data_IF_978865619350
#
_entry.id   IF_978865619350
#
_cell.length_a   1.000
_cell.length_b   1.000
_cell.length_c   1.000
_cell.angle_alpha   90.00
_cell.angle_beta   90.00
_cell.angle_gamma   90.00
#
_symmetry.space_group_name_H-M   'P 1'
#
loop_
_entity.id
_entity.type
_entity.pdbx_description
1 polymer ?
#
# COMPACT_ATOMS: atom_id res chain seq x y z
N UNK A 1 27.83 5.13 -7.95
CA UNK A 1 26.99 4.86 -8.29
C UNK A 1 26.00 4.18 -7.05
N UNK A 2 25.11 4.57 -6.74
CA UNK A 2 24.31 4.41 -5.61
C UNK A 2 23.11 3.24 -6.84
N UNK A 3 22.93 2.09 -6.15
CA UNK A 3 21.84 1.11 -6.60
C UNK A 3 20.15 1.41 -5.82
N UNK A 4 19.37 1.81 -6.65
CA UNK A 4 17.67 1.61 -5.91
C UNK A 4 17.48 0.41 -6.83
N UNK A 5 16.50 -0.06 -5.76
CA UNK A 5 15.59 -1.20 -6.58
C UNK A 5 14.03 -0.79 -6.55
N UNK A 6 13.71 -1.02 -7.47
CA UNK A 6 11.70 -0.33 -8.06
C UNK A 6 10.93 -1.49 -7.86
N UNK A 7 9.90 -1.03 -6.73
CA UNK A 7 9.15 -2.08 -5.81
C UNK A 7 7.86 -1.75 -6.55
N UNK A 8 6.58 -2.25 -6.92
CA UNK A 8 5.36 -1.85 -7.49
C UNK A 8 4.48 -3.21 -7.56
N UNK A 9 3.20 -2.92 -8.13
CA UNK A 9 2.26 -3.85 -8.10
C UNK A 9 2.54 -4.72 -9.36
N UNK A 10 2.97 -5.86 -9.32
CA UNK A 10 3.16 -6.84 -10.87
C UNK A 10 1.73 -8.18 -10.76
N UNK A 11 1.59 -8.79 -9.60
CA UNK A 11 0.56 -9.53 -9.84
C UNK A 11 -0.46 -9.14 -9.82
N UNK A 12 -1.58 -9.77 -11.05
CA UNK A 12 -3.30 -9.30 -11.35
C UNK A 12 -2.98 -8.36 -12.37
N UNK A 13 -2.05 -7.77 -12.55
CA UNK A 13 -1.54 -6.67 -13.97
C UNK A 13 -1.52 -7.49 -15.11
N UNK A 14 -1.82 -7.02 -16.39
CA UNK A 14 -1.37 -7.19 -17.90
C UNK A 14 0.05 -7.34 -17.88
N UNK A 15 0.68 -8.03 -17.97
CA UNK A 15 2.24 -7.93 -18.29
C UNK A 15 2.73 -6.79 -18.79
N UNK A 16 2.47 -6.38 -20.41
CA UNK A 16 2.71 -5.24 -20.79
C UNK A 16 2.38 -3.54 -19.77
N UNK A 17 1.66 -3.56 -19.19
CA UNK A 17 1.62 -2.82 -18.49
C UNK A 17 2.46 -2.78 -17.46
N UNK A 18 2.63 -3.69 -16.69
CA UNK A 18 3.76 -4.27 -15.60
C UNK A 18 5.32 -3.58 -16.59
N UNK A 19 5.35 -4.10 -17.77
CA UNK A 19 6.72 -4.01 -18.26
C UNK A 19 6.87 -2.59 -18.69
N UNK A 20 5.83 -2.22 -19.27
CA UNK A 20 5.77 -0.31 -19.19
C UNK A 20 5.77 0.41 -18.18
N UNK A 21 5.92 0.59 -17.22
CA UNK A 21 5.55 1.01 -16.01
C UNK A 21 7.12 0.47 -15.01
N UNK A 22 7.65 -0.82 -14.87
CA UNK A 22 8.98 -0.51 -14.12
C UNK A 22 9.67 -0.14 -15.56
N UNK A 23 9.84 -0.29 -16.87
CA UNK A 23 10.96 0.46 -17.80
C UNK A 23 10.29 2.11 -17.58
N UNK A 24 9.99 2.51 -17.45
CA UNK A 24 9.51 4.28 -17.23
C UNK A 24 10.07 4.39 -15.65
N UNK A 25 10.31 3.61 -14.63
CA UNK A 25 10.93 3.92 -13.73
C UNK A 25 12.28 3.51 -13.62
N UNK A 26 12.97 2.80 -13.99
CA UNK A 26 14.25 2.51 -14.85
C UNK A 26 14.97 3.55 -15.41
N UNK A 27 14.47 4.12 -16.45
CA UNK A 27 14.84 4.81 -17.25
C UNK A 27 14.95 6.26 -16.28
N UNK A 28 13.68 6.85 -15.73
CA UNK A 28 13.67 7.58 -14.91
C UNK A 28 14.74 8.12 -13.55
N UNK A 29 14.89 6.60 -12.94
CA UNK A 29 15.64 6.45 -11.91
C UNK A 29 17.41 6.26 -12.54
N UNK A 30 17.31 5.97 -13.97
CA UNK A 30 18.75 6.30 -14.23
C UNK A 30 19.22 7.28 -15.17
N UNK A 31 18.49 8.41 -14.75
CA UNK A 31 18.76 9.66 -15.37
C UNK A 31 18.76 10.83 -14.63
N UNK A 32 18.36 10.04 -13.00
CA UNK A 32 18.90 10.76 -11.40
C UNK A 32 19.83 10.20 -11.31
N UNK A 33 20.35 9.22 -11.63
CA UNK A 33 21.90 8.43 -11.66
C UNK A 33 22.14 7.84 -11.05
N UNK A 34 21.13 6.79 -10.51
CA UNK A 34 21.34 5.36 -9.93
C UNK A 34 21.23 4.20 -10.53
N UNK A 35 21.96 3.11 -9.82
CA UNK A 35 22.27 1.86 -10.87
C UNK A 35 21.03 1.11 -10.40
N UNK A 36 19.79 0.88 -11.12
CA UNK A 36 18.51 0.80 -11.23
C UNK A 36 18.52 -1.10 -11.45
N UNK A 37 18.16 -1.19 -9.99
CA UNK A 37 17.33 -2.62 -10.18
C UNK A 37 16.30 -3.31 -10.20
N UNK A 38 15.80 -3.94 -10.79
CA UNK A 38 14.14 -4.39 -11.07
C UNK A 38 13.95 -5.75 -11.01
N UNK A 39 12.80 -6.24 -10.44
CA UNK A 39 12.35 -7.52 -9.85
C UNK A 39 12.03 -8.14 -11.42
N UNK A 40 12.06 -7.31 -12.57
CA UNK A 40 11.65 -7.86 -13.73
C UNK A 40 12.90 -8.73 -14.58
N UNK A 41 13.88 -8.23 -13.92
CA UNK A 41 15.29 -8.52 -14.44
C UNK A 41 15.91 -10.02 -13.70
N UNK A 42 14.80 -10.42 -12.63
CA UNK A 42 15.44 -11.54 -11.92
C UNK A 42 15.39 -13.11 -12.35
N UNK A 43 15.26 -13.11 -13.50
CA UNK A 43 15.77 -14.66 -14.95
C UNK A 43 14.62 -15.68 -13.72
N UNK A 44 14.21 -15.32 -12.66
CA UNK A 44 12.72 -16.73 -12.45
C UNK A 44 12.06 -16.67 -13.22
N UNK A 45 11.55 -17.81 -13.24
CA UNK A 45 10.28 -17.59 -14.54
C UNK A 45 8.94 -17.45 -14.10
N UNK A 46 8.31 -16.90 -14.30
CA UNK A 46 6.97 -15.80 -14.33
C UNK A 46 6.15 -17.24 -12.90
N UNK A 47 6.01 -18.37 -13.63
CA UNK A 47 4.88 -19.48 -13.70
C UNK A 47 5.58 -19.99 -12.05
N UNK A 48 6.43 -19.32 -11.64
CA UNK A 48 7.00 -20.27 -9.88
C UNK A 48 6.14 -19.54 -8.72
N UNK A 49 6.13 -20.40 -7.61
CA UNK A 49 5.45 -19.48 -6.61
C UNK A 49 5.93 -18.37 -6.11
N UNK A 50 4.72 -17.27 -5.54
CA UNK A 50 5.22 -16.11 -5.26
C UNK A 50 6.33 -16.31 -4.05
N UNK A 51 6.52 -17.39 -3.02
CA UNK A 51 7.52 -17.54 -2.42
C UNK A 51 8.72 -16.95 -2.89
N UNK A 52 8.90 -17.79 -4.09
CA UNK A 52 10.43 -17.68 -4.81
C UNK A 52 10.78 -15.98 -5.36
N UNK A 53 9.39 -15.52 -5.73
CA UNK A 53 10.09 -14.67 -6.36
C UNK A 53 10.15 -13.71 -5.33
N UNK A 54 9.45 -13.45 -4.56
CA UNK A 54 9.54 -12.73 -3.48
C UNK A 54 11.03 -12.68 -2.49
N UNK A 55 11.47 -14.40 -2.28
CA UNK A 55 12.62 -14.37 -2.04
C UNK A 55 13.65 -14.14 -2.69
N UNK A 56 13.91 -13.83 -3.81
CA UNK A 56 14.72 -13.05 -5.12
C UNK A 56 15.00 -11.83 -4.60
N UNK A 57 13.37 -11.24 -4.70
CA UNK A 57 12.97 -9.97 -4.94
C UNK A 57 13.78 -8.94 -3.47
N UNK A 58 13.75 -9.75 -2.35
CA UNK A 58 14.27 -9.69 -1.04
C UNK A 58 16.15 -9.66 -0.99
N UNK A 59 16.64 -10.48 -1.61
CA UNK A 59 17.73 -10.43 -2.23
C UNK A 59 18.84 -9.19 -2.66
N UNK A 60 17.67 -9.15 -4.12
CA UNK A 60 18.18 -7.97 -4.85
C UNK A 60 17.78 -6.47 -3.50
N UNK A 61 16.45 -6.13 -2.72
CA UNK A 61 16.43 -5.45 -2.63
C UNK A 61 17.94 -4.89 -1.57
N UNK A 62 17.89 -5.58 -0.82
CA UNK A 62 19.10 -6.19 0.43
C UNK A 62 20.02 -5.37 -0.31
N UNK A 63 21.06 -5.95 -1.50
CA UNK A 63 21.69 -5.52 -2.11
C UNK A 63 21.73 -4.25 -2.38
N UNK A 64 20.65 -3.47 -2.30
CA UNK A 64 20.55 -1.70 -2.94
C UNK A 64 20.60 -0.56 -1.55
N UNK A 65 20.69 0.30 -1.66
CA UNK A 65 20.88 1.54 -0.99
C UNK A 65 19.50 2.54 -0.57
N UNK A 66 19.08 2.38 -1.98
CA UNK A 66 17.52 2.65 -1.42
C UNK A 66 16.33 1.95 -2.38
N UNK A 67 15.28 2.22 -2.38
CA UNK A 67 14.51 1.38 -2.56
C UNK A 67 13.15 2.89 -3.55
N UNK A 68 12.66 2.54 -4.82
CA UNK A 68 12.34 3.53 -5.44
C UNK A 68 10.15 2.84 -5.75
N UNK A 69 9.69 3.43 -5.24
CA UNK A 69 8.64 2.84 -4.56
C UNK A 69 7.22 3.13 -5.97
N UNK A 70 7.01 2.63 -6.82
CA UNK A 70 5.50 2.90 -7.39
C UNK A 70 4.14 3.66 -6.92
N UNK A 71 3.94 4.31 -7.74
CA UNK A 71 2.19 4.74 -7.06
C UNK A 71 1.39 3.92 -6.78
N UNK A 72 1.27 2.75 -7.10
CA UNK A 72 0.66 1.67 -6.22
C UNK A 72 1.10 0.16 -5.41
N UNK A 73 2.06 0.48 -5.03
CA UNK A 73 3.15 -0.21 -4.02
C UNK A 73 2.22 -0.72 -2.64
N UNK A 74 1.40 0.38 -1.95
CA UNK A 74 0.40 -0.10 -1.30
C UNK A 74 -0.49 -0.76 -1.70
N UNK A 75 -0.68 -1.10 -2.47
CA UNK A 75 -1.82 -2.40 -2.83
C UNK A 75 -1.39 -3.28 -3.47
N UNK A 76 0.19 -3.38 -3.26
CA UNK A 76 0.35 -4.52 -3.55
C UNK A 76 1.38 -5.52 -2.24
N UNK A 77 0.89 -6.77 -1.79
CA UNK A 77 1.80 -7.71 -0.86
C UNK A 77 2.96 -7.75 -1.28
N UNK A 78 3.53 -7.72 -2.21
CA UNK A 78 5.22 -7.80 -2.59
C UNK A 78 5.68 -6.52 -2.23
N UNK A 79 5.17 -5.79 -2.38
CA UNK A 79 6.01 -3.90 -2.58
C UNK A 79 5.82 -3.31 -1.22
N UNK A 80 4.74 -3.68 -0.48
CA UNK A 80 4.50 -3.49 1.12
C UNK A 80 5.66 -3.89 2.04
N UNK A 81 5.91 -5.94 1.87
CA UNK A 81 6.90 -6.34 2.38
C UNK A 81 8.34 -5.65 2.11
N UNK A 82 8.55 -5.21 0.50
CA UNK A 82 9.64 -4.66 0.36
C UNK A 82 10.01 -3.20 1.30
N UNK A 83 9.19 -2.45 1.05
CA UNK A 83 8.86 -1.77 1.96
C UNK A 83 9.32 -1.52 3.08
N UNK A 84 8.23 -2.24 3.99
CA UNK A 84 8.76 -2.63 5.27
C UNK A 84 10.40 -2.73 5.82
N UNK A 85 10.45 -4.12 4.48
CA UNK A 85 12.43 -4.39 4.96
C UNK A 85 13.30 -3.07 4.72
N UNK A 86 12.77 -2.36 3.71
CA UNK A 86 13.57 -0.82 3.07
C UNK A 86 13.89 -0.03 4.76
N UNK A 87 12.19 -0.04 5.14
CA UNK A 87 12.32 0.90 6.50
C UNK A 87 13.38 0.47 7.77
N UNK A 88 13.15 -1.15 7.76
CA UNK A 88 13.82 -1.69 8.63
C UNK A 88 15.07 -1.90 9.13
N UNK A 89 15.32 -1.84 7.79
CA UNK A 89 17.50 -1.42 7.09
C UNK A 89 17.71 -0.69 6.85
N UNK A 90 16.87 0.86 7.05
CA UNK A 90 17.24 1.97 7.11
C UNK A 90 17.74 2.41 5.55
N UNK A 91 17.17 1.88 4.45
CA UNK A 91 17.45 2.16 3.17
C UNK A 91 16.93 3.33 2.90
N UNK A 92 16.83 4.40 2.06
CA UNK A 92 16.50 5.54 1.28
C UNK A 92 14.82 4.54 0.46
N UNK A 93 14.48 5.63 0.85
CA UNK A 93 12.70 5.55 0.12
C UNK A 93 12.32 6.57 -0.42
N UNK A 94 11.96 6.39 -1.75
CA UNK A 94 11.68 7.27 -3.05
C UNK A 94 10.18 6.42 -3.35
N UNK A 95 8.91 8.08 -2.69
CA UNK A 95 8.04 7.95 -3.73
C UNK A 95 8.18 8.02 -5.35
N UNK A 96 7.36 8.01 -5.90
CA UNK A 96 6.58 8.03 -7.42
C UNK A 96 5.57 9.09 -7.37
N UNK A 97 4.67 8.88 -6.51
CA UNK A 97 3.63 9.95 -5.81
C UNK A 97 4.00 10.01 -4.18
N UNK A 98 3.59 11.08 -3.78
CA UNK A 98 3.25 10.80 -1.83
C UNK A 98 2.35 10.22 -1.71
N UNK A 99 2.92 9.59 -0.56
CA UNK A 99 1.57 8.56 -0.10
C UNK A 99 0.68 9.24 0.28
N UNK A 100 -0.95 9.02 0.26
CA UNK A 100 -2.30 9.91 0.84
C UNK A 100 -2.15 9.26 2.10
N UNK A 101 -2.45 10.11 3.30
CA UNK A 101 -3.99 9.72 4.32
C UNK A 101 -1.88 8.53 5.24
N UNK A 102 -1.28 9.23 4.95
CA UNK A 102 0.50 7.90 5.77
C UNK A 102 -0.28 8.10 6.92
N UNK A 103 -0.16 8.70 7.98
CA UNK A 103 -1.02 8.77 9.81
C UNK A 103 -1.99 7.85 9.60
N UNK A 104 -3.50 7.84 8.88
CA UNK A 104 -4.45 7.43 9.34
C UNK A 104 -4.20 5.89 8.94
N UNK A 105 -3.82 5.41 7.67
CA UNK A 105 -3.07 4.17 7.69
C UNK A 105 -2.31 3.44 8.45
N UNK A 106 -1.21 4.29 9.29
CA UNK A 106 -0.46 3.80 10.21
C UNK A 106 -1.24 3.88 11.45
N UNK A 107 -1.74 4.87 12.10
CA UNK A 107 -2.44 4.68 12.84
C UNK A 107 -3.94 3.38 12.80
N UNK A 108 -4.78 3.14 12.08
CA UNK A 108 -5.59 1.54 11.73
C UNK A 108 -5.02 0.62 11.57
N UNK A 109 -3.81 0.45 10.98
CA UNK A 109 -2.37 -0.62 11.13
C UNK A 109 -2.22 -1.03 12.37
N UNK A 110 -1.67 0.07 13.49
CA UNK A 110 -1.65 -0.38 14.62
C UNK A 110 -2.80 -0.92 15.56
N UNK A 111 -3.89 -0.13 15.38
CA UNK A 111 -4.91 -0.74 15.99
C UNK A 111 -6.17 -1.61 15.83
N UNK A 112 -5.90 -1.93 14.52
CA UNK A 112 -6.81 -3.00 14.03
C UNK A 112 -5.86 -4.11 13.56
N UNK A 113 -4.92 -4.19 13.66
CA UNK A 113 -3.37 -5.17 13.32
C UNK A 113 -4.19 -6.09 11.35
N UNK A 114 -4.50 -4.82 10.96
CA UNK A 114 -5.03 -4.86 9.24
C UNK A 114 -3.69 -4.20 8.25
N UNK A 115 -3.14 -4.37 7.35
CA UNK A 115 -2.64 -3.92 6.19
C UNK A 115 -3.47 -3.11 5.54
N UNK A 116 -3.07 -2.00 4.83
CA UNK A 116 -3.20 -0.87 3.64
C UNK A 116 -3.91 -1.87 2.52
N UNK A 117 -2.69 -3.06 2.39
CA UNK A 117 -2.98 -3.72 1.50
C UNK A 117 -4.62 -4.63 1.56
N UNK A 118 -4.56 -5.24 2.68
CA UNK A 118 -6.38 -5.76 3.32
C UNK A 118 -7.45 -5.29 3.20
N UNK A 119 -7.00 -3.66 3.37
CA UNK A 119 -8.48 -2.65 3.71
C UNK A 119 -8.53 -2.59 2.11
N UNK A 120 -7.68 -2.14 1.23
CA UNK A 120 -7.64 -2.29 -0.24
C UNK A 120 -8.03 -3.55 -0.90
N UNK A 121 -8.07 -4.69 -0.58
CA UNK A 121 -8.29 -6.27 -0.75
C UNK A 121 -9.58 -6.44 -0.80
N UNK A 122 -10.04 -7.73 -1.59
CA UNK A 122 -11.11 -8.15 -1.29
C UNK A 122 -11.70 -8.99 -0.05
N UNK A 123 -11.08 -9.55 1.44
CA UNK A 123 -10.91 -10.53 1.71
C UNK A 123 -12.54 -9.28 2.90
N UNK A 124 -13.18 -10.55 2.95
CA UNK A 124 -14.47 -9.85 3.91
C UNK A 124 -15.03 -10.32 5.20
N UNK A 125 -13.71 -10.80 5.85
CA UNK A 125 -12.98 -11.03 7.26
C UNK A 125 -13.64 -9.62 7.86
N UNK A 126 -14.54 -10.10 9.39
CA UNK A 126 -15.15 -8.87 9.66
C UNK A 126 -14.31 -7.76 10.07
N UNK A 127 -13.17 -8.35 10.87
CA UNK A 127 -11.71 -6.86 11.28
C UNK A 127 -11.57 -6.22 9.74
N UNK A 128 -11.40 -6.67 8.89
CA UNK A 128 -11.07 -5.94 7.61
C UNK A 128 -12.19 -5.18 7.34
N UNK A 129 -13.00 -5.83 6.93
CA UNK A 129 -14.53 -4.70 6.59
C UNK A 129 -14.76 -3.76 7.69
N UNK A 130 -14.85 -3.46 9.01
CA UNK A 130 -15.14 -2.34 9.75
C UNK A 130 -13.53 -1.53 9.20
N UNK A 131 -12.15 -2.24 9.00
CA UNK A 131 -11.16 -1.41 8.64
C UNK A 131 -11.62 -0.60 7.32
N UNK A 132 -11.93 -1.22 6.64
CA UNK A 132 -12.57 0.14 5.20
C UNK A 132 -13.47 0.65 5.67
N UNK A 133 -14.82 0.36 6.49
CA UNK A 133 -15.58 1.91 7.33
C UNK A 133 -14.60 2.63 8.11
N UNK A 134 -13.69 2.31 8.52
CA UNK A 134 -13.42 3.57 9.54
C UNK A 134 -12.24 4.19 8.90
N UNK A 135 -11.44 3.45 7.90
CA UNK A 135 -10.79 4.29 6.80
C UNK A 135 -11.01 5.02 6.06
N UNK A 136 -12.44 4.80 5.31
CA UNK A 136 -13.25 5.50 4.99
C UNK A 136 -13.93 6.95 5.46
N UNK A 137 -14.25 6.32 6.63
CA UNK A 137 -14.77 7.51 7.44
C UNK A 137 -13.60 8.89 7.61
N UNK A 138 -12.38 8.39 8.11
CA UNK A 138 -11.75 9.33 8.67
C UNK A 138 -10.85 9.91 7.02
N UNK A 139 -10.76 9.52 6.12
CA UNK A 139 -10.29 9.99 4.78
C UNK A 139 -11.38 10.93 4.62
N UNK A 140 -12.86 10.51 4.73
CA UNK A 140 -13.51 12.02 4.44
C UNK A 140 -13.50 12.59 5.30
N UNK A 141 -13.16 12.93 6.35
CA UNK A 141 -13.38 14.20 7.35
C UNK A 141 -11.38 15.20 6.94
N UNK A 142 -10.78 14.49 6.02
CA UNK A 142 -9.98 15.01 5.59
C UNK A 142 -10.22 15.87 4.05
N UNK A 143 -11.81 15.52 3.65
CA UNK A 143 -12.39 16.63 3.05
C UNK A 143 -12.00 15.53 1.08
N UNK A 144 -11.37 14.15 1.22
CA UNK A 144 -11.60 13.83 -0.21
C UNK A 144 -12.82 13.49 -0.48
N UNK A 145 -12.68 13.41 -2.41
CA UNK A 145 -13.91 13.56 -2.70
C UNK A 145 -14.11 11.65 -2.64
N UNK A 146 -15.07 11.39 -3.06
CA UNK A 146 -15.76 10.22 -3.21
C UNK A 146 -14.97 9.14 -4.47
N UNK A 147 -14.54 9.92 -5.28
CA UNK A 147 -14.11 9.33 -6.78
C UNK A 147 -12.80 9.28 -5.96
N UNK A 148 -12.46 10.01 -5.46
CA UNK A 148 -10.60 9.69 -4.92
C UNK A 148 -10.22 8.76 -4.31
N UNK A 149 -11.12 8.51 -3.42
CA UNK A 149 -10.87 7.55 -1.99
C UNK A 149 -11.79 6.18 -2.78
N UNK A 150 -11.96 6.30 -3.98
CA UNK A 150 -12.39 4.98 -4.57
C UNK A 150 -11.69 4.63 -5.33
N UNK A 151 -10.66 5.29 -5.88
CA UNK A 151 -9.46 4.72 -6.73
C UNK A 151 -8.20 4.73 -5.52
N UNK A 152 -8.17 5.40 -4.33
CA UNK A 152 -7.10 4.81 -3.81
C UNK A 152 -7.90 3.50 -2.66
N UNK A 153 -8.92 3.07 -3.06
CA UNK A 153 -9.00 1.54 -2.05
C UNK A 153 -9.25 0.36 -3.22
N UNK A 154 -9.47 0.77 -4.32
CA UNK A 154 -9.80 0.23 -5.69
C UNK A 154 -11.04 -0.63 -5.57
N UNK A 155 -12.22 0.51 -5.36
CA UNK A 155 -13.30 -0.26 -5.22
C UNK A 155 -14.33 0.74 -6.38
N UNK A 156 -15.47 0.68 -5.92
CA UNK A 156 -16.72 1.39 -6.67
C UNK A 156 -17.09 2.35 -6.30
N UNK A 157 -17.79 3.61 -6.52
CA UNK A 157 -18.29 4.41 -6.12
C UNK A 157 -19.30 4.21 -4.61
N UNK A 158 -19.87 3.39 -5.63
CA UNK A 158 -21.35 2.79 -4.51
C UNK A 158 -20.50 2.20 -3.49
N UNK A 159 -19.55 1.42 -3.37
CA UNK A 159 -18.62 0.90 -2.22
C UNK A 159 -18.60 1.73 -1.41
N UNK A 160 -17.98 2.62 -2.03
CA UNK A 160 -17.41 4.15 -1.19
C UNK A 160 -18.72 4.51 -0.09
N UNK A 161 -19.68 4.98 -0.38
CA UNK A 161 -21.10 5.16 -0.19
C UNK A 161 -21.82 4.32 0.89
N UNK A 162 -21.57 2.78 0.33
CA UNK A 162 -22.10 1.84 1.52
C UNK A 162 -21.26 1.74 2.73
N UNK A 163 -19.74 1.95 2.68
CA UNK A 163 -19.03 1.92 3.61
C UNK A 163 -19.11 3.19 4.40
N UNK A 164 -19.13 4.26 3.65
CA UNK A 164 -19.38 5.81 4.67
C UNK A 164 -20.88 5.26 5.30
N UNK A 165 -22.07 4.81 5.24
CA UNK A 165 -23.40 4.55 5.72
C UNK A 165 -22.77 3.30 6.54
N UNK A 166 -22.25 2.48 6.59
CA UNK A 166 -21.70 1.46 7.34
C UNK A 166 -21.25 1.89 8.82
N UNK A 167 -20.72 2.57 8.59
CA UNK A 167 -19.43 3.22 9.23
C UNK A 167 -20.52 3.70 10.92
N UNK A 168 -21.39 4.62 9.88
CA UNK A 168 -22.24 5.27 11.00
C UNK A 168 -23.40 4.24 11.74
N UNK A 169 -23.42 3.74 10.95
CA UNK A 169 -24.81 2.50 11.77
C UNK A 169 -23.46 1.58 12.96
N UNK A 170 -22.53 0.98 12.83
CA UNK A 170 -21.41 0.06 13.31
C UNK A 170 -21.21 1.00 14.62
N UNK A 171 -20.90 2.40 14.18
CA UNK A 171 -20.28 3.41 15.57
C UNK A 171 -21.24 3.20 15.98
N UNK A 172 -22.69 3.52 16.74
CA UNK A 172 -23.83 3.99 16.67
C UNK A 172 -23.80 2.53 17.76
N UNK A 173 -23.88 1.26 17.16
CA UNK A 173 -24.41 0.11 17.48
C UNK A 173 -23.24 -1.03 18.43
N UNK A 174 -22.48 -0.88 17.61
CA UNK A 174 -21.63 -1.62 17.92
C UNK A 174 -20.29 -1.14 18.77
N UNK A 175 -20.28 -1.33 20.19
CA UNK A 175 -19.48 -0.80 21.42
C UNK A 175 -17.84 -1.04 21.01
N UNK A 176 -17.73 -2.36 20.33
CA UNK A 176 -16.45 -3.16 20.65
C UNK A 176 -15.91 -1.90 19.28
N UNK A 177 -16.46 -1.41 17.88
CA UNK A 177 -16.06 -1.04 17.21
C UNK A 177 -15.81 0.39 17.50
N UNK A 178 -16.88 1.04 18.12
CA UNK A 178 -16.81 2.54 18.64
C UNK A 178 -15.19 2.74 19.02
N UNK A 179 -15.18 2.18 20.51
CA UNK A 179 -14.10 2.14 21.58
C UNK A 179 -12.69 1.57 20.42
N UNK A 180 -12.55 1.32 19.25
CA UNK A 180 -11.52 0.52 18.67
C UNK A 180 -11.06 2.37 17.77
N UNK A 181 -12.43 3.20 17.01
CA UNK A 181 -12.74 3.61 16.55
C UNK A 181 -11.96 5.16 17.05
N UNK A 182 -12.71 5.35 17.65
CA UNK A 182 -11.76 6.78 19.27
C UNK A 182 -10.46 6.48 19.63
N UNK A 183 -10.10 5.31 19.62
CA UNK A 183 -8.91 5.09 20.15
C UNK A 183 -7.67 5.31 18.81
N UNK A 184 -8.19 4.67 17.33
CA UNK A 184 -7.76 5.46 16.53
C UNK A 184 -7.32 6.73 16.17
N UNK A 185 -8.63 7.60 16.11
CA UNK A 185 -8.83 8.72 16.42
C UNK A 185 -7.65 9.52 17.19
N UNK A 186 -8.31 9.36 18.49
CA UNK A 186 -7.25 9.71 19.49
C UNK A 186 -5.54 9.66 19.26
N UNK A 187 -4.93 8.70 18.12
CA UNK A 187 -3.75 8.14 17.74
C UNK A 187 -3.31 9.33 17.00
N UNK A 188 -4.27 10.08 15.57
CA UNK A 188 -4.21 10.61 14.88
C UNK A 188 -3.94 12.22 15.55
N UNK A 189 -5.13 12.50 16.54
CA UNK A 189 -5.22 13.53 16.92
C UNK A 189 -3.83 14.25 18.00
N UNK A 190 -2.69 13.42 18.73
CA UNK A 190 -2.30 13.30 19.67
C UNK A 190 -0.89 13.85 19.36
N UNK A 191 -0.59 13.71 17.39
CA UNK A 191 0.49 14.20 16.71
C UNK A 191 0.09 15.25 16.16
#
# INVERSE_FOLDING_TARGET
MKKIYISGAITGLPFNEVQAKFAAAEEKMSAEGYEVVSPLKTGIPYNFPWESHIAMDIVLLIGCEAVYLLSDWNISKGATLEKNIAELTGKEIIYETTPAFTELKQAISEVMRVSFYEIAGHSRKLNIVLARFLYCHLCKNEDIKITDLAVELNKNHSTIIYYLKKYQEEYKTNKQFRIISDKVEEIINKK
#
